data_IF_655115786031
#
_entry.id   IF_655115786031
#
_cell.length_a   1.000
_cell.length_b   1.000
_cell.length_c   1.000
_cell.angle_alpha   90.00
_cell.angle_beta   90.00
_cell.angle_gamma   90.00
#
_symmetry.space_group_name_H-M   'P 1'
#
loop_
_entity.id
_entity.type
_entity.pdbx_description
1 polymer ?
#
# COMPACT_ATOMS: atom_id res chain seq x y z
N UNK A 1 12.36 -11.49 5.00
CA UNK A 1 11.44 -12.18 4.54
C UNK A 1 9.86 -12.20 5.22
N UNK A 2 9.41 -12.18 6.09
CA UNK A 2 7.87 -11.63 6.59
C UNK A 2 7.76 -10.42 6.41
N UNK A 3 8.49 -9.73 6.84
CA UNK A 3 8.28 -8.35 6.53
C UNK A 3 7.75 -7.79 5.33
N UNK A 4 8.63 -7.98 4.38
CA UNK A 4 8.42 -8.07 2.73
C UNK A 4 6.65 -8.65 2.77
N UNK A 5 6.77 -9.60 2.81
CA UNK A 5 5.43 -10.27 2.94
C UNK A 5 4.00 -9.62 3.17
N UNK A 6 4.50 -9.24 4.21
CA UNK A 6 3.62 -8.02 4.88
C UNK A 6 3.29 -7.05 4.23
N UNK A 7 4.28 -6.53 4.02
CA UNK A 7 3.61 -4.99 3.72
C UNK A 7 3.22 -5.67 2.46
N UNK A 8 3.81 -6.71 1.24
CA UNK A 8 3.23 -6.43 0.04
C UNK A 8 1.63 -6.98 0.19
N UNK A 9 1.39 -7.44 1.07
CA UNK A 9 -0.30 -8.15 1.70
C UNK A 9 -1.20 -6.72 2.12
N UNK A 10 -0.48 -6.05 2.48
CA UNK A 10 -0.86 -4.85 2.93
C UNK A 10 -1.25 -4.07 1.83
N UNK A 11 -0.42 -3.86 0.60
CA UNK A 11 -0.66 -2.88 0.00
C UNK A 11 -1.84 -3.59 -1.21
N UNK A 12 -1.76 -4.97 -1.20
CA UNK A 12 -2.50 -5.35 -1.82
C UNK A 12 -4.18 -5.03 -1.67
N UNK A 13 -3.98 -5.34 -0.26
CA UNK A 13 -5.43 -5.40 0.35
C UNK A 13 -6.12 -3.68 0.28
N UNK A 14 -4.90 -3.07 0.50
CA UNK A 14 -5.74 -1.55 0.39
C UNK A 14 -5.63 -0.66 -1.54
N UNK A 15 -4.93 -1.36 -2.23
CA UNK A 15 -5.19 -1.52 -3.43
C UNK A 15 -6.71 -2.05 -3.91
N UNK A 16 -7.10 -3.27 -3.27
CA UNK A 16 -8.61 -3.64 -3.68
C UNK A 16 -9.62 -2.20 -2.87
N UNK A 17 -9.16 -2.37 -1.68
CA UNK A 17 -10.07 -1.12 -0.93
C UNK A 17 -10.25 0.41 -1.85
N UNK A 18 -9.03 0.57 -2.67
CA UNK A 18 -9.27 1.37 -3.66
C UNK A 18 -9.73 1.41 -4.05
N UNK A 19 -9.90 0.55 -5.12
CA UNK A 19 -10.47 0.23 -5.96
C UNK A 19 -12.25 0.02 -6.22
N UNK A 20 -12.29 -0.32 -4.57
CA UNK A 20 -13.57 -0.30 -4.23
C UNK A 20 -14.28 1.23 -4.19
N UNK A 21 -13.53 2.05 -3.59
CA UNK A 21 -14.30 3.42 -3.80
C UNK A 21 -13.72 4.25 -4.47
N UNK A 22 -13.17 3.87 -5.68
CA UNK A 22 -13.40 4.37 -6.93
C UNK A 22 -15.36 4.09 -7.70
N UNK A 23 -15.16 2.69 -7.36
CA UNK A 23 -16.34 2.21 -7.71
C UNK A 23 -17.53 2.72 -7.51
N UNK A 24 -17.23 3.46 -6.39
CA UNK A 24 -18.52 3.90 -5.02
C UNK A 24 -18.61 5.41 -4.92
N UNK A 25 -17.66 6.26 -6.02
CA UNK A 25 -17.37 7.21 -5.82
C UNK A 25 -16.70 7.84 -4.60
N UNK A 26 -16.34 6.82 -3.77
CA UNK A 26 -16.04 7.98 -2.41
C UNK A 26 -14.63 8.35 -3.02
N UNK A 27 -14.58 9.18 -3.00
CA UNK A 27 -13.09 10.24 -3.38
C UNK A 27 -12.31 10.44 -2.23
N UNK A 28 -13.27 10.71 -1.07
CA UNK A 28 -12.10 10.89 0.00
C UNK A 28 -11.35 9.58 0.24
N UNK A 29 -12.46 9.02 0.29
CA UNK A 29 -12.11 7.68 1.17
C UNK A 29 -10.23 7.40 -0.06
N UNK A 30 -10.76 7.29 -1.10
CA UNK A 30 -9.81 6.55 -2.38
C UNK A 30 -8.58 7.68 -2.29
N UNK A 31 -8.97 9.11 -1.42
CA UNK A 31 -7.41 9.85 -1.83
C UNK A 31 -6.52 9.05 -0.65
N UNK A 32 -7.19 9.09 0.55
CA UNK A 32 -6.75 8.34 1.89
C UNK A 32 -5.85 7.03 1.76
N UNK A 33 -6.63 6.40 0.91
CA UNK A 33 -5.73 5.14 0.18
C UNK A 33 -5.00 5.12 -0.50
N UNK A 34 -4.76 6.14 -1.05
CA UNK A 34 -3.62 6.49 -2.10
C UNK A 34 -2.68 6.62 -1.32
N UNK A 35 -2.76 7.41 -0.40
CA UNK A 35 -1.58 8.30 0.07
C UNK A 35 -0.99 6.91 0.99
N UNK A 36 -1.90 5.97 1.63
CA UNK A 36 -1.89 5.12 2.55
C UNK A 36 -0.61 4.25 1.99
N UNK A 37 -1.26 3.53 0.35
CA UNK A 37 -0.50 2.63 -0.43
C UNK A 37 0.84 3.56 -0.74
N UNK A 38 1.17 4.67 -0.84
CA UNK A 38 2.17 5.43 -1.03
C UNK A 38 3.14 4.77 -0.31
N UNK A 39 2.73 5.39 0.93
CA UNK A 39 3.53 5.14 1.80
C UNK A 39 3.78 3.89 2.03
N UNK A 40 3.10 2.79 2.31
CA UNK A 40 3.71 1.58 2.37
C UNK A 40 4.81 1.11 1.23
N UNK A 41 4.54 1.57 -0.10
CA UNK A 41 5.13 1.73 -1.25
C UNK A 41 6.79 2.12 -0.95
N UNK A 42 6.88 3.30 -0.33
CA UNK A 42 8.00 3.68 -0.12
C UNK A 42 9.05 2.62 1.14
N UNK A 43 7.94 2.10 2.41
CA UNK A 43 8.49 1.29 3.47
C UNK A 43 9.10 -0.09 2.87
N UNK A 44 8.41 -0.80 1.25
CA UNK A 44 9.00 -1.54 0.63
C UNK A 44 10.17 -1.61 0.01
N UNK A 45 9.87 -0.39 -0.77
CA UNK A 45 11.45 0.00 -1.58
C UNK A 45 12.73 0.25 -0.43
N UNK A 46 12.05 0.82 0.44
CA UNK A 46 13.48 0.63 1.67
C UNK A 46 14.08 -0.09 2.28
N UNK A 47 13.17 -1.35 2.16
CA UNK A 47 13.53 -2.62 2.60
C UNK A 47 14.27 -3.10 1.41
N UNK A 48 13.81 -2.91 0.41
CA UNK A 48 14.72 -3.94 -0.90
C UNK A 48 16.04 -2.80 -1.10
N UNK A 49 16.21 -1.72 -0.97
CA UNK A 49 16.87 -1.08 -0.84
C UNK A 49 18.43 -0.91 -0.25
N UNK A 50 17.70 -1.15 1.20
CA UNK A 50 18.70 -0.97 2.40
C UNK A 50 18.53 -2.37 3.06
N UNK A 51 19.04 -3.75 2.64
CA UNK A 51 18.82 -4.73 2.50
C UNK A 51 19.34 -4.85 4.26
N UNK A 52 20.24 -4.10 4.71
CA UNK A 52 20.07 -4.22 6.27
C UNK A 52 20.96 -5.38 6.04
N UNK A 53 21.57 -6.18 6.16
CA UNK A 53 22.30 -6.66 6.46
C UNK A 53 22.20 -6.83 7.45
#
# INVERSE_FOLDING_TARGET
>A
MIHLNNLEAEIYKLERELEFAKLNNRVWEAECLRSDIKDLEIQLQNELDNPQE
#
